data_IF_454454047969
#
_entry.id   IF_454454047969
#
_cell.length_a   1.000
_cell.length_b   1.000
_cell.length_c   1.000
_cell.angle_alpha   90.00
_cell.angle_beta   90.00
_cell.angle_gamma   90.00
#
_symmetry.space_group_name_H-M   'P 1'
#
loop_
_entity.id
_entity.type
_entity.pdbx_description
1 polymer ?
#
# COMPACT_ATOMS: atom_id res chain seq x y z
N UNK A 1 2.67 -14.51 -45.16
CA UNK A 1 4.13 -13.72 -45.90
C UNK A 1 4.25 -12.35 -44.30
N UNK A 2 5.33 -13.09 -43.56
CA UNK A 2 5.29 -11.27 -41.88
C UNK A 2 6.62 -11.18 -42.76
N UNK A 3 7.20 -10.19 -42.70
CA UNK A 3 8.45 -9.49 -43.43
C UNK A 3 9.00 -9.52 -41.86
N UNK A 4 9.65 -10.48 -42.49
CA UNK A 4 11.39 -10.50 -40.93
C UNK A 4 12.35 -9.87 -41.45
N UNK A 5 12.49 -8.53 -40.64
CA UNK A 5 13.55 -7.45 -41.58
C UNK A 5 14.35 -7.45 -40.30
N UNK A 6 15.71 -7.26 -40.18
CA UNK A 6 16.25 -6.97 -39.29
C UNK A 6 16.65 -5.22 -39.53
N UNK A 7 16.37 -4.66 -38.54
CA UNK A 7 17.00 -3.16 -38.60
C UNK A 7 18.18 -2.99 -38.26
N UNK A 8 18.92 -1.98 -39.11
CA UNK A 8 20.26 -1.93 -38.85
C UNK A 8 20.51 -0.54 -38.40
N UNK A 9 20.87 -0.47 -37.11
CA UNK A 9 21.72 0.72 -36.77
C UNK A 9 23.22 0.86 -36.23
N UNK A 10 23.96 1.71 -36.73
CA UNK A 10 25.43 1.96 -36.54
C UNK A 10 25.92 0.48 -36.69
N UNK A 11 26.09 0.10 -37.71
CA UNK A 11 27.11 -1.20 -37.51
C UNK A 11 26.22 -2.80 -37.28
N UNK A 12 24.90 -2.49 -35.94
CA UNK A 12 24.56 -3.58 -35.51
C UNK A 12 23.34 -3.74 -35.80
N UNK A 13 23.23 -5.27 -36.59
CA UNK A 13 21.91 -5.63 -36.92
C UNK A 13 20.80 -5.89 -35.06
N UNK A 14 19.58 -5.13 -35.13
CA UNK A 14 18.68 -5.59 -34.42
C UNK A 14 17.84 -6.18 -34.99
N UNK A 15 17.67 -7.06 -34.64
CA UNK A 15 16.42 -8.48 -35.08
C UNK A 15 15.21 -7.60 -33.83
N UNK A 16 13.94 -6.95 -35.12
CA UNK A 16 12.80 -6.68 -34.66
C UNK A 16 11.68 -7.63 -34.10
N UNK A 17 12.10 -8.21 -32.91
CA UNK A 17 10.95 -9.42 -32.96
C UNK A 17 9.18 -8.90 -33.23
N UNK A 18 9.12 -9.68 -34.34
CA UNK A 18 7.54 -9.37 -34.62
C UNK A 18 6.58 -9.52 -33.04
N UNK A 19 5.62 -8.19 -33.49
CA UNK A 19 5.32 -8.31 -31.71
C UNK A 19 4.16 -9.21 -31.46
N UNK A 20 4.92 -10.24 -30.87
CA UNK A 20 4.44 -11.20 -29.71
C UNK A 20 3.65 -11.06 -29.04
N UNK A 21 2.23 -11.34 -29.13
CA UNK A 21 1.07 -10.63 -28.01
C UNK A 21 1.65 -11.72 -26.33
N UNK A 22 2.58 -10.23 -25.60
CA UNK A 22 2.63 -11.13 -24.59
C UNK A 22 1.80 -11.35 -23.45
N UNK A 23 1.32 -13.05 -23.44
CA UNK A 23 0.21 -13.32 -23.00
C UNK A 23 0.95 -14.20 -21.51
N UNK A 24 -0.03 -13.61 -20.75
CA UNK A 24 0.39 -14.41 -19.31
C UNK A 24 -0.08 -16.23 -19.38
N UNK A 25 0.99 -16.61 -19.12
CA UNK A 25 0.90 -18.83 -19.08
C UNK A 25 -0.14 -19.08 -18.12
N UNK A 26 -0.64 -17.78 -16.98
CA UNK A 26 -1.36 -17.99 -15.58
C UNK A 26 -2.80 -17.49 -15.80
N UNK A 27 -2.76 -16.60 -16.30
CA UNK A 27 -4.39 -15.97 -16.41
C UNK A 27 -4.72 -15.99 -18.15
N UNK A 28 -3.90 -16.10 -18.96
CA UNK A 28 -4.09 -16.15 -20.94
C UNK A 28 -4.66 -14.78 -20.79
N UNK A 29 -4.61 -13.96 -20.47
CA UNK A 29 -4.55 -12.45 -20.83
C UNK A 29 -3.21 -11.57 -21.13
N UNK A 30 -3.26 -11.02 -22.24
CA UNK A 30 -2.31 -9.93 -22.66
C UNK A 30 -1.61 -9.04 -21.73
N UNK A 31 -0.61 -8.80 -22.18
CA UNK A 31 0.16 -7.52 -21.85
C UNK A 31 0.95 -7.69 -20.54
N UNK A 32 1.37 -8.78 -20.04
CA UNK A 32 2.07 -9.14 -18.95
C UNK A 32 2.72 -10.89 -18.94
N UNK A 33 3.71 -11.19 -18.60
CA UNK A 33 4.50 -12.52 -18.06
C UNK A 33 3.58 -12.81 -16.85
N UNK A 34 3.75 -14.20 -16.90
CA UNK A 34 3.22 -15.27 -15.52
C UNK A 34 3.79 -14.32 -14.11
N UNK A 35 5.12 -13.76 -14.17
CA UNK A 35 5.65 -13.68 -12.93
C UNK A 35 5.04 -12.03 -12.72
N UNK A 36 4.20 -11.47 -13.53
CA UNK A 36 4.03 -9.76 -13.60
C UNK A 36 2.02 -10.06 -13.60
N UNK A 37 1.66 -11.18 -13.24
CA UNK A 37 0.10 -11.13 -13.32
C UNK A 37 -0.40 -10.89 -11.92
N UNK A 38 -1.30 -9.65 -12.40
CA UNK A 38 -2.25 -9.06 -11.17
C UNK A 38 -2.80 -9.93 -10.84
N UNK A 39 -2.80 -10.93 -11.03
CA UNK A 39 -3.54 -12.19 -9.59
C UNK A 39 -2.94 -13.31 -9.73
N UNK A 40 -1.80 -12.85 -9.54
CA UNK A 40 -0.31 -13.28 -8.14
C UNK A 40 -1.36 -13.40 -7.01
N UNK A 41 -1.48 -14.36 -6.48
CA UNK A 41 -1.59 -14.70 -4.90
C UNK A 41 -0.44 -15.01 -4.81
N UNK A 42 -0.50 -13.97 -3.29
CA UNK A 42 1.12 -13.79 -2.36
C UNK A 42 1.14 -15.48 -2.17
N UNK A 43 2.35 -15.97 -2.34
CA UNK A 43 2.60 -17.24 -1.95
C UNK A 43 2.96 -17.51 -0.24
N UNK A 44 2.33 -17.83 0.27
CA UNK A 44 2.03 -17.84 1.74
C UNK A 44 3.80 -17.87 2.34
N UNK A 45 5.14 -17.92 1.54
CA UNK A 45 6.46 -17.90 2.01
C UNK A 45 6.50 -16.20 2.62
N UNK A 46 5.57 -15.11 1.27
CA UNK A 46 6.14 -14.31 1.04
C UNK A 46 4.77 -13.60 2.05
N UNK A 47 4.13 -14.03 2.77
CA UNK A 47 3.28 -13.05 3.48
C UNK A 47 3.62 -12.97 4.61
N UNK A 48 4.79 -13.27 4.94
CA UNK A 48 5.94 -12.97 6.16
C UNK A 48 6.69 -11.88 6.56
N UNK A 49 7.18 -11.60 5.20
CA UNK A 49 7.83 -10.40 4.51
C UNK A 49 7.05 -9.36 4.37
N UNK A 50 6.04 -9.35 3.25
CA UNK A 50 4.66 -8.36 3.50
C UNK A 50 4.36 -7.78 4.87
N UNK A 51 3.73 -8.60 5.47
CA UNK A 51 3.50 -8.51 6.97
C UNK A 51 4.56 -7.66 7.77
N UNK A 52 5.64 -7.82 7.77
CA UNK A 52 6.98 -7.08 8.38
C UNK A 52 6.80 -5.84 8.05
N UNK A 53 6.94 -5.66 6.19
CA UNK A 53 7.25 -4.85 5.50
C UNK A 53 6.20 -3.49 5.88
N UNK A 54 5.08 -3.91 6.36
CA UNK A 54 4.01 -3.29 6.38
C UNK A 54 3.79 -2.59 8.02
N UNK A 55 4.19 -3.50 9.17
CA UNK A 55 4.90 -3.42 10.62
C UNK A 55 5.83 -2.45 10.26
N UNK A 56 6.86 -2.33 9.95
CA UNK A 56 8.13 -1.80 9.62
C UNK A 56 7.76 -0.02 8.94
N UNK A 57 6.67 -0.22 8.46
CA UNK A 57 6.02 1.32 7.81
C UNK A 57 5.96 2.25 8.98
N UNK A 58 4.77 1.53 9.11
CA UNK A 58 4.11 2.00 10.50
C UNK A 58 4.71 2.46 11.58
N UNK A 59 6.18 1.38 12.05
CA UNK A 59 6.69 1.85 12.79
C UNK A 59 7.84 3.00 12.74
N UNK A 60 8.25 3.26 11.71
CA UNK A 60 8.69 4.34 11.07
C UNK A 60 8.10 5.84 10.90
N UNK A 61 7.29 5.40 10.42
CA UNK A 61 6.04 6.97 10.59
C UNK A 61 6.05 7.00 11.88
N UNK A 62 5.47 6.27 13.45
CA UNK A 62 5.55 6.68 14.49
C UNK A 62 6.80 7.17 14.89
N UNK A 63 8.12 6.75 14.79
CA UNK A 63 9.29 7.53 15.36
C UNK A 63 9.47 8.28 14.09
N UNK A 64 9.25 8.94 13.10
CA UNK A 64 9.19 10.22 12.74
C UNK A 64 8.08 11.15 13.43
N UNK A 65 6.87 11.08 13.43
CA UNK A 65 6.25 12.09 14.48
C UNK A 65 6.53 12.07 15.82
N UNK A 66 6.90 11.12 16.58
CA UNK A 66 7.41 11.32 17.84
C UNK A 66 8.45 12.07 18.07
N UNK A 67 9.36 11.82 17.20
CA UNK A 67 10.95 12.83 16.53
C UNK A 67 11.05 14.08 16.33
N UNK A 68 9.80 14.19 15.53
CA UNK A 68 8.98 15.81 15.13
C UNK A 68 8.59 16.72 16.39
N UNK A 69 7.85 15.53 16.95
CA UNK A 69 7.21 16.26 18.07
C UNK A 69 8.17 16.64 19.06
N UNK A 70 8.92 15.44 19.59
CA UNK A 70 10.04 16.23 20.77
C UNK A 70 10.99 16.61 20.52
N UNK A 71 10.99 17.32 19.32
CA UNK A 71 11.79 18.30 18.56
C UNK A 71 11.09 19.89 18.75
N UNK A 72 9.75 19.78 18.22
CA UNK A 72 9.01 20.97 18.67
C UNK A 72 9.17 21.32 19.87
N UNK A 73 8.34 20.26 20.78
CA UNK A 73 8.56 20.30 22.39
C UNK A 73 9.66 20.89 23.07
N UNK A 74 10.81 20.40 22.35
CA UNK A 74 12.14 20.79 23.11
C UNK A 74 12.76 22.26 23.01
N UNK A 75 11.89 22.78 21.59
CA UNK A 75 12.07 24.23 21.56
C UNK A 75 11.18 25.28 22.27
N UNK A 76 10.19 24.73 23.24
CA UNK A 76 9.21 25.29 23.97
C UNK A 76 9.98 25.77 25.49
N UNK A 77 10.84 26.65 24.82
CA UNK A 77 11.67 27.25 26.38
C UNK A 77 10.13 27.58 27.67
N UNK A 78 10.51 27.31 28.84
CA UNK A 78 9.63 27.64 29.78
C UNK A 78 10.32 29.26 30.23
N UNK A 79 9.20 30.33 30.57
CA UNK A 79 8.24 30.28 31.08
C UNK A 79 7.31 31.74 30.60
N UNK A 80 6.13 31.81 30.77
CA UNK A 80 5.14 33.04 31.40
C UNK A 80 4.33 33.53 30.14
N UNK A 81 2.99 33.43 31.09
CA UNK A 81 1.92 33.70 30.55
C UNK A 81 1.25 33.91 29.26
N UNK A 82 0.04 33.46 28.55
CA UNK A 82 -0.37 34.05 27.11
C UNK A 82 -0.34 33.58 25.85
N UNK A 83 1.09 33.82 25.77
CA UNK A 83 1.10 33.63 24.59
C UNK A 83 1.83 32.11 23.49
N UNK A 84 1.95 31.11 25.15
CA UNK A 84 2.03 29.55 24.51
C UNK A 84 1.03 29.23 24.36
N UNK A 85 -0.27 29.68 24.28
CA UNK A 85 -1.75 28.96 23.88
C UNK A 85 -1.94 29.02 22.96
N UNK A 86 -1.43 30.08 22.43
CA UNK A 86 -1.86 30.45 20.86
C UNK A 86 -0.77 29.82 19.94
N UNK A 87 0.79 29.34 20.63
CA UNK A 87 1.60 28.20 19.92
C UNK A 87 1.24 27.09 19.91
N UNK A 88 0.62 26.57 21.00
CA UNK A 88 -0.22 25.14 20.92
C UNK A 88 -1.36 24.70 20.21
N UNK A 89 -1.95 25.94 19.78
CA UNK A 89 -3.12 25.85 19.56
C UNK A 89 -3.08 24.96 18.21
N UNK A 90 -1.94 25.21 16.82
CA UNK A 90 -1.93 24.26 15.60
C UNK A 90 -1.24 23.04 16.14
N UNK A 91 -0.42 22.92 17.08
CA UNK A 91 -0.37 21.55 17.27
C UNK A 91 -1.79 20.60 18.12
N UNK A 92 -2.31 21.82 18.47
CA UNK A 92 -3.76 20.70 19.62
C UNK A 92 -4.82 20.40 18.15
N UNK A 93 -4.68 21.31 17.27
CA UNK A 93 -5.19 21.58 15.93
C UNK A 93 -5.51 20.14 15.34
N UNK A 94 -3.69 20.00 14.57
CA UNK A 94 -3.42 18.50 13.77
C UNK A 94 -3.36 17.75 14.66
N UNK A 95 -3.59 17.59 15.81
CA UNK A 95 -3.21 16.36 16.38
C UNK A 95 -5.09 15.90 16.53
N UNK A 96 -6.17 16.99 16.85
CA UNK A 96 -7.42 16.78 16.80
C UNK A 96 -7.75 16.03 15.31
N UNK A 97 -7.23 16.45 13.88
CA UNK A 97 -7.37 16.06 12.51
C UNK A 97 -6.89 14.80 12.74
N UNK A 98 -5.87 14.37 12.95
CA UNK A 98 -5.03 13.56 13.43
C UNK A 98 -5.94 11.76 13.54
N UNK A 99 -6.14 12.64 14.93
CA UNK A 99 -7.60 11.61 15.49
C UNK A 99 -8.70 11.17 15.11
N UNK A 100 -8.86 12.58 14.47
CA UNK A 100 -10.24 12.45 13.88
C UNK A 100 -10.12 11.48 12.70
N UNK A 101 -9.12 11.47 12.04
CA UNK A 101 -8.91 10.69 10.94
C UNK A 101 -8.57 9.05 11.05
N UNK A 102 -7.87 8.94 12.31
CA UNK A 102 -7.79 7.66 12.86
C UNK A 102 -8.94 6.73 13.31
N UNK A 103 -9.93 7.79 13.87
CA UNK A 103 -11.36 7.23 14.49
C UNK A 103 -12.20 7.27 13.05
N UNK A 104 -11.98 7.65 11.01
CA UNK A 104 -12.71 7.38 10.41
C UNK A 104 -12.19 5.92 9.68
N UNK A 105 -10.52 5.85 9.70
CA UNK A 105 -9.85 4.67 9.47
C UNK A 105 -10.82 3.43 10.24
N UNK A 106 -10.61 3.64 11.56
CA UNK A 106 -11.17 2.35 12.33
C UNK A 106 -12.60 2.02 12.06
N UNK A 107 -13.84 3.26 11.82
CA UNK A 107 -14.85 2.57 11.50
C UNK A 107 -14.84 1.83 10.04
N UNK A 108 -13.91 2.62 9.09
CA UNK A 108 -13.87 1.90 7.15
C UNK A 108 -13.50 0.15 8.03
N UNK A 109 -12.67 -0.14 8.68
CA UNK A 109 -12.11 -1.14 9.07
C UNK A 109 -13.27 -2.20 9.56
N UNK A 110 -13.98 -1.63 10.62
CA UNK A 110 -14.79 -2.20 11.12
C UNK A 110 -16.18 -2.82 10.11
N UNK A 111 -16.30 -1.99 8.95
CA UNK A 111 -17.51 -2.04 8.14
C UNK A 111 -16.73 -3.37 7.27
N UNK A 112 -15.51 -3.38 7.26
CA UNK A 112 -14.56 -4.11 5.87
C UNK A 112 -14.63 -5.71 6.49
N UNK A 113 -14.17 -5.60 7.66
CA UNK A 113 -14.36 -6.79 8.50
C UNK A 113 -15.86 -7.41 8.91
N UNK A 114 -16.84 -6.53 9.04
CA UNK A 114 -18.11 -6.92 8.91
C UNK A 114 -18.68 -7.63 7.78
N UNK A 115 -18.51 -6.87 6.46
CA UNK A 115 -18.49 -7.15 5.45
C UNK A 115 -17.84 -8.44 4.92
N UNK A 116 -16.33 -8.85 5.68
CA UNK A 116 -15.92 -10.20 5.18
C UNK A 116 -16.30 -11.45 6.38
N UNK A 117 -16.80 -10.68 7.03
CA UNK A 117 -17.77 -12.38 8.27
C UNK A 117 -19.00 -12.50 7.62
N UNK A 118 -19.65 -11.47 7.21
CA UNK A 118 -20.78 -12.01 6.20
C UNK A 118 -20.39 -13.19 4.83
N UNK A 119 -19.53 -12.47 4.77
CA UNK A 119 -19.27 -13.44 3.50
C UNK A 119 -19.00 -15.05 4.13
N UNK A 120 -17.92 -15.14 4.34
CA UNK A 120 -17.48 -15.86 5.28
C UNK A 120 -18.53 -16.97 5.92
N UNK A 121 -19.70 -16.62 6.61
CA UNK A 121 -21.06 -17.32 7.18
C UNK A 121 -21.97 -17.90 6.04
N UNK A 122 -21.94 -16.89 4.65
CA UNK A 122 -22.41 -17.61 3.73
C UNK A 122 -22.13 -19.11 2.70
N UNK A 123 -20.61 -18.77 2.77
CA UNK A 123 -20.05 -19.98 2.26
C UNK A 123 -19.69 -20.73 3.28
N UNK A 124 -19.69 -20.60 4.60
CA UNK A 124 -20.19 -21.72 5.53
C UNK A 124 -21.59 -22.36 5.33
N UNK A 125 -22.39 -21.43 5.41
CA UNK A 125 -23.71 -22.26 4.77
C UNK A 125 -23.62 -22.95 3.57
N UNK A 126 -23.50 -22.34 2.76
CA UNK A 126 -23.52 -23.38 1.54
C UNK A 126 -23.06 -24.24 1.58
N UNK A 127 -21.64 -24.52 2.43
CA UNK A 127 -20.62 -25.99 2.53
C UNK A 127 -21.71 -26.84 3.58
N UNK A 128 -22.52 -25.95 4.40
CA UNK A 128 -22.94 -27.45 5.63
C UNK A 128 -24.06 -27.96 4.85
N UNK A 129 -24.68 -26.84 3.17
CA UNK A 129 -26.00 -28.28 2.96
C UNK A 129 -25.59 -28.63 2.17
N UNK A 130 -24.66 -29.28 1.69
CA UNK A 130 -23.73 -29.77 0.59
C UNK A 130 -23.93 -31.34 1.01
#
# INVERSE_FOLDING_TARGET
ILNEGAIYIDDRSYYVRPYWPLICYRCQNEGHISAQCPKYDVPEWRLDELLQEQQTNFENLMHAFENKWNTRISTIKPPSNDTHINLLLPVVNDLATVCHQINQNNIQIQNQLSTITNNIQNIHTKLSNQ
#
